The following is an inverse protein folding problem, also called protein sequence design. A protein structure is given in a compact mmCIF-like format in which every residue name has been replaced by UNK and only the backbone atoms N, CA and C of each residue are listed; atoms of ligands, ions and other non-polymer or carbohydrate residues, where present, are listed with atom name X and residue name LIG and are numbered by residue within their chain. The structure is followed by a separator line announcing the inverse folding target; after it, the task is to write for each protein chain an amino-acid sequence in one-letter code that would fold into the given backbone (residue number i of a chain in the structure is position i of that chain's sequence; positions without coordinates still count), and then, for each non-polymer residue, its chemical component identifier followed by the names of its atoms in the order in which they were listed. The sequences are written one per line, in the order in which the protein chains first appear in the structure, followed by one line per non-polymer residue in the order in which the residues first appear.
data_IF_842711553947
#
_entry.id   IF_842711553947
#
_cell.length_a   1.000
_cell.length_b   1.000
_cell.length_c   1.000
_cell.angle_alpha   90.00
_cell.angle_beta   90.00
_cell.angle_gamma   90.00
#
_symmetry.space_group_name_H-M   'P 1'
#
loop_
_entity.id
_entity.type
_entity.pdbx_description
1 polymer ?
#
# COMPACT_ATOMS: atom_id res chain seq x y z
N UNK A 1 -32.40 29.06 7.12
CA UNK A 1 -32.10 27.78 6.08
C UNK A 1 -31.38 28.71 4.91
N UNK A 2 -30.21 28.30 4.42
CA UNK A 2 -30.12 26.80 4.47
C UNK A 2 -28.26 26.88 4.90
N UNK A 3 -28.43 25.71 6.00
CA UNK A 3 -26.57 25.68 6.44
C UNK A 3 -25.86 24.72 5.77
N UNK A 4 -24.42 24.48 6.53
CA UNK A 4 -23.61 23.99 5.86
C UNK A 4 -22.40 24.50 4.98
N UNK A 5 -20.54 24.88 5.96
CA UNK A 5 -20.06 24.23 5.67
C UNK A 5 -18.87 25.38 5.03
N UNK A 6 -18.42 26.62 5.38
CA UNK A 6 -16.91 26.77 4.84
C UNK A 6 -16.08 25.60 4.96
N UNK A 7 -16.04 24.78 3.92
CA UNK A 7 -14.68 23.90 4.12
C UNK A 7 -14.46 23.50 2.43
N UNK A 8 -13.27 23.37 2.03
CA UNK A 8 -12.24 24.16 2.01
C UNK A 8 -11.61 24.56 0.90
N UNK A 9 -10.34 25.00 1.05
CA UNK A 9 -9.33 25.83 0.07
C UNK A 9 -9.24 25.09 -1.15
N UNK A 10 -9.32 25.68 -1.86
CA UNK A 10 -8.51 24.91 -3.34
C UNK A 10 -7.46 24.72 -3.56
N UNK A 11 -7.22 23.42 -3.11
CA UNK A 11 -6.77 22.28 -3.60
C UNK A 11 -6.52 21.79 -4.39
N UNK A 12 -6.10 21.92 -6.01
CA UNK A 12 -6.35 21.50 -7.01
C UNK A 12 -5.41 20.51 -7.18
N UNK A 13 -5.19 19.26 -6.59
CA UNK A 13 -4.48 18.39 -6.73
C UNK A 13 -4.59 17.66 -7.97
N UNK A 14 -3.41 17.95 -8.87
CA UNK A 14 -3.03 17.22 -10.25
C UNK A 14 -3.64 16.51 -10.36
N UNK A 15 -4.05 14.65 -10.66
CA UNK A 15 -4.45 13.58 -10.83
C UNK A 15 -3.32 13.29 -11.68
N UNK A 16 -2.45 12.64 -10.98
CA UNK A 16 -0.93 12.06 -11.82
C UNK A 16 -1.49 11.11 -12.80
N UNK A 17 -0.27 10.32 -13.73
CA UNK A 17 -0.74 8.83 -14.46
C UNK A 17 -0.11 8.32 -13.61
N UNK A 18 -0.65 6.90 -14.11
CA UNK A 18 0.15 6.22 -12.81
C UNK A 18 1.42 5.74 -13.13
N UNK A 19 2.09 5.64 -12.01
CA UNK A 19 3.45 5.85 -11.77
C UNK A 19 4.19 6.96 -10.86
N UNK A 20 3.43 8.02 -11.40
CA UNK A 20 3.66 9.80 -10.37
C UNK A 20 3.11 9.68 -9.76
N UNK A 21 4.13 10.64 -9.04
CA UNK A 21 3.18 11.51 -7.59
C UNK A 21 4.14 12.80 -7.33
N UNK A 22 3.37 13.53 -6.71
CA UNK A 22 4.19 15.22 -6.29
C UNK A 22 3.10 16.26 -6.49
N UNK A 23 3.43 17.51 -6.44
CA UNK A 23 1.91 18.28 -6.32
C UNK A 23 1.82 18.71 -7.99
N UNK A 24 2.76 18.36 -9.05
CA UNK A 24 2.83 18.58 -9.92
C UNK A 24 3.33 17.55 -10.82
N UNK A 25 3.08 16.08 -10.28
CA UNK A 25 3.01 14.76 -10.53
C UNK A 25 4.96 14.55 -11.52
N UNK A 26 6.13 15.07 -10.94
CA UNK A 26 7.42 15.32 -11.67
C UNK A 26 7.65 14.66 -10.52
N UNK A 27 7.42 13.86 -9.59
CA UNK A 27 8.33 11.99 -9.05
C UNK A 27 7.71 11.32 -9.67
N UNK A 28 8.62 10.22 -9.58
CA UNK A 28 8.25 8.72 -9.89
C UNK A 28 7.90 8.27 -8.29
N UNK A 29 6.62 7.90 -8.39
CA UNK A 29 5.82 7.17 -7.35
C UNK A 29 6.46 5.47 -6.93
N UNK A 30 6.77 5.63 -5.37
CA UNK A 30 7.28 4.17 -5.15
C UNK A 30 6.23 3.14 -5.36
N UNK A 31 7.04 2.21 -5.64
CA UNK A 31 5.79 1.11 -6.78
C UNK A 31 6.40 -0.08 -5.72
N UNK A 32 5.41 -1.03 -5.47
CA UNK A 32 5.50 -2.19 -4.60
C UNK A 32 5.79 -3.57 -5.78
N UNK A 33 6.77 -4.44 -5.70
CA UNK A 33 6.95 -4.84 -6.57
C UNK A 33 5.94 -6.32 -6.43
N UNK A 34 6.25 -7.47 -7.33
CA UNK A 34 5.29 -8.60 -7.16
C UNK A 34 4.86 -9.29 -5.84
N UNK A 35 4.05 -9.67 -5.23
CA UNK A 35 4.28 -10.29 -3.37
C UNK A 35 4.83 -11.40 -3.89
N UNK A 36 5.96 -11.83 -3.01
CA UNK A 36 6.61 -12.97 -2.71
C UNK A 36 5.70 -14.19 -2.56
N UNK A 37 5.98 -15.23 -2.66
CA UNK A 37 5.30 -16.75 -2.86
C UNK A 37 4.82 -16.66 -1.17
N UNK A 38 3.79 -17.26 -0.87
CA UNK A 38 3.82 -17.46 0.63
C UNK A 38 4.28 -18.45 1.50
N UNK A 39 4.59 -18.34 2.25
CA UNK A 39 5.76 -19.47 3.19
C UNK A 39 4.84 -20.11 3.40
N UNK A 40 5.25 -21.81 3.85
CA UNK A 40 5.01 -22.76 4.52
C UNK A 40 3.80 -22.37 5.50
N UNK A 41 2.57 -23.41 6.03
CA UNK A 41 1.95 -22.99 6.92
C UNK A 41 2.44 -23.07 8.52
N UNK A 42 2.91 -22.74 9.13
CA UNK A 42 2.88 -22.46 10.27
C UNK A 42 2.18 -22.48 11.79
N UNK A 43 1.91 -23.26 12.59
CA UNK A 43 2.34 -24.40 12.69
C UNK A 43 1.86 -25.60 11.55
N UNK A 44 2.71 -26.28 10.88
CA UNK A 44 2.26 -27.44 10.05
C UNK A 44 1.04 -28.07 10.03
N UNK A 45 0.35 -28.35 11.30
CA UNK A 45 -0.86 -28.67 12.05
C UNK A 45 -0.82 -28.00 13.46
N UNK A 46 -2.41 -28.47 13.52
CA UNK A 46 -3.06 -27.75 14.86
C UNK A 46 -3.77 -26.66 14.59
N UNK A 47 -4.31 -26.02 15.56
CA UNK A 47 -5.14 -24.66 15.35
C UNK A 47 -4.58 -23.78 15.04
N UNK A 48 -4.66 -22.15 14.08
CA UNK A 48 -3.66 -20.93 14.27
C UNK A 48 -2.77 -20.96 13.54
N UNK A 49 -2.82 -21.65 12.56
CA UNK A 49 -2.20 -22.32 11.10
C UNK A 49 -1.87 -20.51 10.32
N UNK A 50 -0.91 -20.46 10.54
CA UNK A 50 -0.79 -18.54 9.49
C UNK A 50 0.61 -18.97 8.48
N UNK A 51 0.72 -18.17 7.16
CA UNK A 51 1.39 -18.09 6.32
C UNK A 51 1.77 -16.82 6.08
N UNK A 52 2.88 -16.53 5.47
CA UNK A 52 3.37 -15.35 5.55
C UNK A 52 3.61 -14.69 4.01
N UNK A 53 3.61 -13.77 3.31
CA UNK A 53 4.22 -12.94 2.27
C UNK A 53 5.10 -11.96 2.46
N UNK A 54 5.74 -11.66 2.12
CA UNK A 54 7.07 -10.63 1.80
C UNK A 54 6.94 -9.75 0.26
N UNK A 55 6.78 -8.52 0.07
CA UNK A 55 7.01 -7.52 -1.16
C UNK A 55 8.08 -6.59 -1.19
N UNK A 56 8.98 -5.99 -1.96
CA UNK A 56 10.19 -5.36 -1.89
C UNK A 56 8.88 -3.71 -2.34
N UNK A 57 9.52 -2.66 -1.37
CA UNK A 57 8.99 -1.12 -2.16
C UNK A 57 10.56 -1.15 -2.95
N UNK A 58 9.98 -1.20 -4.35
CA UNK A 58 10.77 -0.33 -5.42
C UNK A 58 10.45 1.41 -5.12
N UNK A 59 11.55 1.99 -4.06
CA UNK A 59 11.84 3.32 -3.86
C UNK A 59 12.30 4.17 -5.12
N UNK A 60 11.58 5.43 -5.69
CA UNK A 60 12.07 6.18 -6.72
C UNK A 60 12.09 7.39 -5.99
N UNK A 61 13.34 8.31 -6.21
CA UNK A 61 13.64 9.40 -5.32
C UNK A 61 13.33 9.23 -4.05
N UNK A 62 12.61 10.24 -3.60
CA UNK A 62 12.02 9.90 -2.38
C UNK A 62 11.19 9.54 -1.52
N UNK A 63 10.15 8.81 -2.39
CA UNK A 63 8.97 8.54 -2.37
C UNK A 63 8.79 7.19 -1.70
N UNK A 64 8.43 6.53 -0.74
CA UNK A 64 8.13 5.61 -0.09
C UNK A 64 6.57 4.73 -0.59
N UNK A 65 6.88 3.08 -0.15
CA UNK A 65 5.24 2.87 -0.82
C UNK A 65 4.65 2.95 0.53
N UNK A 66 3.47 2.77 -0.01
CA UNK A 66 2.29 2.92 1.44
C UNK A 66 2.24 1.49 1.68
N UNK A 67 1.49 1.33 3.05
CA UNK A 67 1.00 0.07 3.19
C UNK A 67 2.39 -1.01 4.09
N UNK A 68 1.79 -2.51 4.07
CA UNK A 68 3.09 -3.24 4.62
C UNK A 68 3.70 -4.08 3.74
N UNK A 69 5.10 -4.25 4.28
CA UNK A 69 6.18 -4.88 3.16
C UNK A 69 5.62 -6.71 3.87
N UNK A 70 5.25 -6.91 5.03
CA UNK A 70 4.93 -8.37 5.12
C UNK A 70 3.32 -8.51 5.41
N UNK A 71 2.72 -9.58 5.04
CA UNK A 71 1.46 -9.85 4.98
C UNK A 71 1.55 -11.32 5.71
N UNK A 72 0.27 -11.62 6.50
CA UNK A 72 0.28 -12.84 7.38
C UNK A 72 -1.08 -12.79 7.34
N UNK A 73 -1.83 -14.35 6.98
CA UNK A 73 -2.92 -15.20 6.83
C UNK A 73 -3.35 -16.18 7.40
N UNK A 74 -4.05 -16.12 8.07
CA UNK A 74 -4.46 -16.88 9.00
C UNK A 74 -5.41 -17.82 8.14
N UNK A 75 -5.28 -19.32 8.32
CA UNK A 75 -5.54 -20.46 7.44
C UNK A 75 -6.43 -21.08 8.51
N UNK A 76 -7.73 -20.88 8.34
CA UNK A 76 -8.72 -21.63 8.72
C UNK A 76 -8.80 -23.05 8.18
N UNK A 77 -9.27 -23.94 9.44
CA UNK A 77 -9.19 -25.23 9.06
C UNK A 77 -10.44 -25.61 8.43
#
# INVERSE_FOLDING_TARGET
MILFSLKDELHSKCECDHGYTGEMCEEVAAQWAEWGQWSPCEPICGVGRTHKRIRICIRANHSNCHGQTEQVSFIQS
#
